data_IF_054675503869
#
_entry.id   IF_054675503869
#
_cell.length_a   1.000
_cell.length_b   1.000
_cell.length_c   1.000
_cell.angle_alpha   90.00
_cell.angle_beta   90.00
_cell.angle_gamma   90.00
#
_symmetry.space_group_name_H-M   'P 1'
#
loop_
_entity.id
_entity.type
_entity.pdbx_description
1 polymer ?
#
# COMPACT_ATOMS: atom_id res chain seq x y z
N UNK A 1 -0.56 5.28 39.99
CA UNK A 1 -1.98 5.61 38.93
C UNK A 1 -1.64 5.94 37.96
N UNK A 2 -2.39 5.67 36.29
CA UNK A 2 -2.53 6.54 35.42
C UNK A 2 -3.60 6.32 34.55
N UNK A 3 -3.75 8.11 34.54
CA UNK A 3 -5.36 8.38 33.64
C UNK A 3 -4.89 7.92 32.00
N UNK A 4 -6.33 7.03 32.19
CA UNK A 4 -6.27 6.72 30.34
C UNK A 4 -8.01 7.26 29.97
N UNK A 5 -7.07 8.41 29.23
CA UNK A 5 -8.76 8.95 28.30
C UNK A 5 -9.26 8.02 27.17
N UNK A 6 -10.23 7.74 27.06
CA UNK A 6 -10.83 7.19 25.88
C UNK A 6 -11.89 8.62 25.18
N UNK A 7 -11.73 7.60 23.59
CA UNK A 7 -12.38 8.64 22.59
C UNK A 7 -13.68 9.23 22.91
N UNK A 8 -14.81 8.76 23.99
CA UNK A 8 -15.82 8.80 24.32
C UNK A 8 -14.91 10.48 25.46
N UNK A 9 -13.88 10.39 25.95
CA UNK A 9 -13.87 11.47 27.02
C UNK A 9 -13.73 10.77 28.49
N UNK A 10 -14.44 9.79 28.27
CA UNK A 10 -14.23 8.75 29.84
C UNK A 10 -12.89 8.79 30.17
N UNK A 11 -12.62 8.67 31.46
CA UNK A 11 -10.95 9.04 31.85
C UNK A 11 -11.24 7.68 33.23
N UNK A 12 -10.40 6.55 32.93
CA UNK A 12 -10.03 5.46 33.99
C UNK A 12 -8.69 5.50 34.59
N UNK A 13 -8.78 4.92 35.58
CA UNK A 13 -7.11 4.59 36.33
C UNK A 13 -6.55 3.44 36.27
N UNK A 14 -5.58 3.28 35.57
CA UNK A 14 -5.25 2.18 35.46
C UNK A 14 -3.53 2.13 36.26
N UNK A 15 -2.74 1.27 36.64
CA UNK A 15 -1.57 0.98 37.05
C UNK A 15 -0.23 1.23 36.25
N UNK A 16 0.68 1.95 36.66
CA UNK A 16 1.97 2.26 35.78
C UNK A 16 1.51 1.04 35.36
N UNK A 17 2.06 0.84 34.18
CA UNK A 17 2.76 -0.15 33.16
C UNK A 17 1.53 -1.35 32.81
N UNK A 18 0.75 -0.72 32.33
CA UNK A 18 -0.96 -1.22 32.37
C UNK A 18 -0.59 -1.65 30.90
N UNK A 19 -0.64 -2.90 29.87
CA UNK A 19 -0.97 -2.80 28.82
C UNK A 19 -2.26 -2.02 27.92
N UNK A 20 -2.12 -1.76 26.33
CA UNK A 20 -3.95 -2.06 25.75
C UNK A 20 -4.87 -3.15 25.71
N UNK A 21 -3.91 -4.37 25.69
CA UNK A 21 -4.36 -5.35 25.94
C UNK A 21 -5.40 -5.87 27.15
N UNK A 22 -4.25 -5.24 28.41
CA UNK A 22 -5.06 -5.38 29.77
C UNK A 22 -6.23 -4.44 29.81
N UNK A 23 -5.71 -3.13 29.41
CA UNK A 23 -7.22 -2.43 29.01
C UNK A 23 -8.15 -3.20 28.18
N UNK A 24 -8.17 -3.22 27.21
CA UNK A 24 -9.35 -4.50 26.72
C UNK A 24 -10.05 -5.10 27.42
N UNK A 25 -9.11 -5.94 28.15
CA UNK A 25 -9.55 -7.10 28.66
C UNK A 25 -10.80 -6.53 30.29
N UNK A 26 -10.19 -5.27 31.24
CA UNK A 26 -10.75 -5.10 31.75
C UNK A 26 -12.28 -4.41 31.65
N UNK A 27 -12.57 -4.29 30.14
CA UNK A 27 -13.94 -3.42 29.47
C UNK A 27 -14.62 -4.51 29.25
N UNK A 28 -13.93 -5.58 28.30
CA UNK A 28 -15.01 -7.10 27.87
C UNK A 28 -13.94 -8.05 27.41
N UNK A 29 -13.87 -9.41 28.05
CA UNK A 29 -13.11 -10.58 26.99
C UNK A 29 -13.51 -10.40 25.66
N UNK A 30 -14.92 -9.78 25.11
CA UNK A 30 -15.15 -9.75 23.89
C UNK A 30 -14.43 -8.74 22.93
N UNK A 31 -14.46 -7.95 23.83
CA UNK A 31 -13.36 -6.70 23.16
C UNK A 31 -11.75 -6.76 22.82
N UNK A 32 -11.32 -7.59 24.16
CA UNK A 32 -9.83 -8.20 23.75
C UNK A 32 -9.63 -8.62 22.34
N UNK A 33 -10.56 -9.55 22.42
CA UNK A 33 -10.84 -10.50 20.99
C UNK A 33 -10.91 -9.87 19.87
N UNK A 34 -11.29 -9.33 19.56
CA UNK A 34 -11.33 -8.10 18.46
C UNK A 34 -10.42 -7.01 18.37
N UNK A 35 -9.52 -6.55 19.55
CA UNK A 35 -8.92 -5.24 19.15
C UNK A 35 -7.22 -5.97 18.28
N UNK A 36 -6.75 -5.06 17.43
CA UNK A 36 -5.73 -5.63 16.94
C UNK A 36 -4.33 -4.59 17.29
N UNK A 37 -4.40 -3.40 17.66
CA UNK A 37 -3.51 -2.49 17.39
C UNK A 37 -4.00 -1.81 18.64
N UNK A 38 -3.53 -0.80 19.11
CA UNK A 38 -3.55 1.06 20.36
C UNK A 38 -3.28 2.11 19.58
N UNK A 39 -4.11 2.91 19.54
CA UNK A 39 -3.46 4.36 18.99
C UNK A 39 -3.33 5.22 20.57
N UNK A 40 -2.04 5.33 21.19
CA UNK A 40 -1.12 5.91 22.10
C UNK A 40 -1.44 7.31 22.07
N UNK A 41 -1.81 8.14 22.38
CA UNK A 41 -1.16 9.73 22.27
C UNK A 41 -1.44 10.23 20.66
N UNK A 42 -2.17 9.09 19.75
CA UNK A 42 -2.16 9.64 18.28
C UNK A 42 -1.07 9.02 17.51
N UNK A 43 -0.16 7.73 18.60
CA UNK A 43 0.61 6.81 17.78
C UNK A 43 -0.12 5.36 17.71
N UNK A 44 0.23 4.44 17.17
CA UNK A 44 0.21 3.07 16.60
C UNK A 44 0.84 1.90 17.70
N UNK A 45 0.27 1.69 18.63
CA UNK A 45 1.15 0.78 19.43
C UNK A 45 0.62 -0.65 19.43
N UNK A 46 1.94 -1.57 19.67
CA UNK A 46 1.46 -3.16 20.02
C UNK A 46 0.42 -3.04 21.36
N UNK A 47 -0.48 -4.06 21.22
CA UNK A 47 -1.18 -4.36 22.56
C UNK A 47 -0.37 -4.49 23.70
N UNK A 48 0.87 -4.93 23.56
CA UNK A 48 1.69 -5.88 24.25
C UNK A 48 2.28 -4.47 25.75
N UNK A 49 2.24 -3.16 24.70
CA UNK A 49 3.98 -2.43 24.90
C UNK A 49 3.03 -1.68 26.32
N UNK A 50 3.85 -1.61 27.50
CA UNK A 50 3.46 -0.86 28.68
C UNK A 50 3.28 0.23 28.62
N UNK A 51 1.98 0.76 28.83
CA UNK A 51 1.58 2.49 29.25
C UNK A 51 1.99 3.67 30.83
N UNK A 52 3.01 3.81 30.90
CA UNK A 52 3.86 3.74 31.99
C UNK A 52 3.28 6.32 32.54
N UNK A 53 2.80 6.27 31.23
CA UNK A 53 1.98 7.82 31.78
C UNK A 53 0.75 8.44 31.52
N UNK A 54 0.15 9.10 32.03
CA UNK A 54 -1.14 9.68 31.37
C UNK A 54 -1.26 9.54 30.25
N UNK A 55 -2.44 8.91 28.98
CA UNK A 55 -2.73 9.11 27.82
C UNK A 55 -3.87 8.76 27.29
N UNK A 56 -4.32 9.52 26.22
CA UNK A 56 -5.26 9.03 25.01
C UNK A 56 -5.37 7.99 24.49
N UNK A 57 -5.90 7.02 24.55
CA UNK A 57 -6.16 5.37 23.89
C UNK A 57 -7.23 5.32 23.67
N UNK A 58 -7.05 4.94 21.83
CA UNK A 58 -8.14 3.90 21.31
C UNK A 58 -7.69 2.66 20.79
N UNK A 59 -8.74 2.21 21.10
CA UNK A 59 -8.10 0.68 20.90
C UNK A 59 -8.89 0.24 19.54
N UNK A 60 -7.59 -0.15 18.43
CA UNK A 60 -8.07 -0.18 16.94
C UNK A 60 -8.49 -1.59 16.79
N UNK A 61 -9.62 -1.77 16.05
CA UNK A 61 -10.63 -3.18 15.82
C UNK A 61 -10.30 -2.91 13.77
N UNK A 62 -10.61 -4.39 13.23
CA UNK A 62 -10.67 -4.38 11.74
C UNK A 62 -11.36 -3.05 11.02
N UNK A 63 -12.77 -2.40 11.70
CA UNK A 63 -12.88 -1.41 10.91
C UNK A 63 -11.94 -0.05 10.66
N UNK A 64 -10.82 0.23 11.35
CA UNK A 64 -10.14 0.76 12.34
C UNK A 64 -9.05 0.74 10.48
N UNK A 65 -8.39 1.56 9.87
CA UNK A 65 -7.46 1.60 8.95
C UNK A 65 -6.31 1.14 9.17
N UNK A 66 -5.52 1.76 10.78
CA UNK A 66 -4.37 1.61 11.47
C UNK A 66 -4.75 -0.05 11.63
N UNK A 67 -5.88 -0.39 12.77
CA UNK A 67 -6.24 -2.12 12.43
C UNK A 67 -6.06 -2.88 11.66
N UNK A 68 -6.16 -2.55 10.32
CA UNK A 68 -5.78 -3.52 9.39
C UNK A 68 -4.40 -3.40 8.75
N UNK A 69 -4.16 -2.24 8.82
CA UNK A 69 -2.53 -1.94 8.45
C UNK A 69 -1.76 -2.77 9.38
N UNK A 70 -1.51 -3.06 10.78
CA UNK A 70 -1.41 -3.60 11.90
C UNK A 70 -1.77 -5.57 11.43
N UNK A 71 -2.49 -6.13 11.30
CA UNK A 71 -3.38 -6.81 10.78
C UNK A 71 -2.41 -7.07 9.58
N UNK A 72 -2.31 -6.90 8.52
CA UNK A 72 -2.04 -7.13 7.28
C UNK A 72 -0.16 -7.03 7.04
N UNK A 73 0.18 -6.19 8.37
CA UNK A 73 1.38 -6.02 8.30
C UNK A 73 1.97 -7.39 9.02
N UNK A 74 1.14 -7.94 10.19
CA UNK A 74 1.28 -9.01 11.10
C UNK A 74 1.28 -10.56 10.01
N UNK A 75 0.32 -10.31 8.92
CA UNK A 75 -0.08 -11.41 7.95
C UNK A 75 1.41 -11.43 6.53
N UNK A 76 1.75 -10.24 6.73
CA UNK A 76 3.45 -10.31 5.79
C UNK A 76 4.68 -11.37 6.62
N UNK A 77 4.52 -11.19 8.06
CA UNK A 77 5.65 -11.73 8.77
C UNK A 77 5.44 -13.48 8.61
N UNK A 78 3.69 -13.59 8.78
CA UNK A 78 2.90 -15.13 9.14
C UNK A 78 3.77 -15.69 7.45
N UNK A 79 3.54 -14.96 6.60
CA UNK A 79 3.99 -15.25 5.52
C UNK A 79 5.21 -15.90 4.78
N UNK A 80 6.03 -14.84 5.45
CA UNK A 80 7.93 -15.00 5.80
C UNK A 80 7.96 -16.38 6.79
N UNK A 81 7.30 -16.30 7.94
CA UNK A 81 7.87 -17.64 8.34
C UNK A 81 7.44 -18.77 7.77
N UNK A 82 6.66 -18.94 6.85
CA UNK A 82 6.10 -20.07 6.05
C UNK A 82 6.67 -20.51 5.14
N UNK A 83 7.34 -19.05 4.50
CA UNK A 83 8.43 -19.27 3.13
C UNK A 83 9.68 -20.07 3.77
N UNK A 84 9.77 -19.25 5.11
CA UNK A 84 11.04 -19.77 5.47
C UNK A 84 11.31 -21.50 5.62
N UNK A 85 9.86 -21.82 6.13
CA UNK A 85 10.53 -23.12 6.76
C UNK A 85 10.15 -24.41 5.28
N UNK A 86 9.40 -23.27 4.08
CA UNK A 86 8.98 -24.31 2.89
C UNK A 86 10.15 -23.84 1.93
N UNK A 87 11.29 -22.96 1.99
CA UNK A 87 12.37 -22.69 1.36
C UNK A 87 13.54 -22.38 2.16
N UNK A 88 14.07 -23.45 2.52
CA UNK A 88 15.54 -23.28 3.15
C UNK A 88 16.66 -22.39 2.88
N UNK A 89 17.19 -21.52 3.07
CA UNK A 89 17.93 -20.54 2.61
C UNK A 89 17.58 -19.25 1.87
N UNK A 90 16.02 -19.42 2.13
CA UNK A 90 15.42 -18.13 1.33
C UNK A 90 15.98 -16.50 2.48
N UNK A 91 16.45 -15.68 1.90
CA UNK A 91 16.70 -14.55 2.52
C UNK A 91 15.52 -13.52 1.91
N UNK A 92 15.30 -12.55 3.14
CA UNK A 92 13.86 -11.77 2.91
C UNK A 92 14.40 -10.31 2.88
N UNK A 93 13.77 -9.57 1.83
CA UNK A 93 13.79 -8.59 1.83
C UNK A 93 12.91 -7.60 2.96
N UNK A 94 11.12 -6.47 2.41
CA UNK A 94 10.89 -6.12 2.73
C UNK A 94 9.18 -6.64 3.25
N UNK A 95 8.36 -6.44 3.59
CA UNK A 95 7.03 -7.34 3.54
C UNK A 95 6.24 -5.97 3.92
N UNK A 96 5.80 -5.26 3.51
CA UNK A 96 4.64 -4.20 4.19
C UNK A 96 3.50 -4.70 3.82
N UNK A 97 2.27 -3.62 4.75
CA UNK A 97 1.18 -3.60 4.52
C UNK A 97 0.75 -2.69 3.02
N UNK A 98 -0.14 -3.10 2.11
CA UNK A 98 -0.61 -2.09 1.24
C UNK A 98 -2.43 -2.31 1.76
N UNK A 99 -2.95 -0.90 0.80
CA UNK A 99 -4.31 -0.92 0.93
C UNK A 99 -5.11 -1.92 1.01
N UNK A 100 -5.05 -2.91 0.05
CA UNK A 100 -5.44 -4.20 0.38
C UNK A 100 -4.66 -5.54 0.52
N UNK A 101 -4.64 -5.51 1.52
CA UNK A 101 -3.65 -6.79 1.91
C UNK A 101 -1.70 -6.24 1.94
N UNK A 102 -1.03 -7.11 1.70
CA UNK A 102 0.23 -7.24 2.11
C UNK A 102 1.01 -8.07 0.90
N UNK A 103 2.44 -7.65 0.47
CA UNK A 103 3.41 -8.39 0.00
C UNK A 103 4.47 -8.64 0.85
N UNK A 104 5.40 -9.43 0.59
CA UNK A 104 6.30 -9.39 0.68
C UNK A 104 7.56 -9.52 -0.61
N UNK A 105 8.93 -8.98 -0.12
CA UNK A 105 9.84 -9.53 -1.16
C UNK A 105 11.06 -10.28 -0.56
N UNK A 106 11.50 -11.42 -1.35
CA UNK A 106 11.98 -12.45 -0.96
C UNK A 106 13.55 -12.98 -2.04
N UNK A 107 14.33 -13.48 -1.80
CA UNK A 107 15.65 -13.83 -2.50
C UNK A 107 14.96 -15.51 -2.32
N UNK A 108 14.40 -16.30 -3.10
CA UNK A 108 14.39 -17.47 -2.99
C UNK A 108 15.88 -18.19 -3.23
N UNK A 109 16.94 -17.87 -3.79
CA UNK A 109 18.06 -18.23 -4.04
C UNK A 109 17.84 -18.77 -5.57
N UNK A 110 18.28 -20.32 -5.40
CA UNK A 110 18.08 -21.16 -6.58
C UNK A 110 16.59 -21.77 -7.00
N UNK A 111 15.70 -21.74 -5.88
CA UNK A 111 14.07 -22.36 -5.81
C UNK A 111 13.38 -21.03 -6.60
N UNK A 112 11.98 -21.82 -7.16
CA UNK A 112 11.26 -21.15 -8.04
C UNK A 112 10.40 -21.17 -7.42
N UNK A 113 9.58 -19.84 -6.94
CA UNK A 113 8.05 -19.91 -6.65
C UNK A 113 7.41 -19.86 -7.44
N UNK A 114 6.08 -20.26 -7.70
CA UNK A 114 5.65 -20.19 -8.87
C UNK A 114 3.58 -20.48 -8.37
N UNK A 115 2.67 -20.10 -8.94
CA UNK A 115 1.16 -20.15 -8.46
C UNK A 115 1.00 -21.28 -8.23
N UNK A 116 1.78 -22.29 -8.91
CA UNK A 116 1.16 -23.88 -8.37
C UNK A 116 1.47 -24.25 -6.93
N UNK A 117 2.56 -23.45 -6.39
CA UNK A 117 3.10 -23.48 -4.92
C UNK A 117 2.45 -23.02 -3.94
N UNK A 118 1.19 -22.10 -4.24
CA UNK A 118 0.19 -20.90 -3.41
C UNK A 118 -0.57 -22.07 -2.40
N UNK A 119 -1.06 -23.14 -2.98
CA UNK A 119 -1.70 -23.94 -2.36
C UNK A 119 -0.81 -24.50 -0.72
N UNK A 120 0.59 -24.53 -1.04
CA UNK A 120 1.39 -25.08 0.26
C UNK A 120 1.88 -23.81 1.13
N UNK A 121 1.77 -22.74 0.12
CA UNK A 121 2.27 -21.72 1.27
C UNK A 121 0.99 -21.42 2.01
N UNK A 122 -0.42 -21.10 1.28
CA UNK A 122 -1.67 -21.23 2.32
C UNK A 122 -1.67 -22.19 3.46
N UNK A 123 -1.76 -23.33 2.94
CA UNK A 123 -1.35 -24.35 4.13
C UNK A 123 -0.60 -24.55 5.10
N UNK A 124 0.75 -23.92 4.83
CA UNK A 124 2.01 -23.98 5.56
C UNK A 124 1.25 -22.70 6.97
N UNK A 125 0.94 -21.37 6.12
CA UNK A 125 0.27 -19.96 6.93
C UNK A 125 -0.54 -20.54 7.77
N UNK A 126 -1.81 -21.60 7.65
CA UNK A 126 -2.69 -21.86 8.36
C UNK A 126 -2.17 -22.87 9.34
N UNK A 127 -1.61 -23.78 9.33
CA UNK A 127 -0.69 -24.71 10.18
C UNK A 127 0.18 -23.40 11.23
N UNK A 128 1.00 -22.43 10.73
CA UNK A 128 1.72 -21.70 12.25
C UNK A 128 0.32 -21.07 12.66
N UNK A 129 -0.78 -20.38 12.12
CA UNK A 129 -1.99 -19.82 12.73
C UNK A 129 -2.71 -21.01 13.55
N UNK A 130 -2.56 -21.80 13.43
CA UNK A 130 -3.38 -22.99 14.77
C UNK A 130 -1.98 -23.19 15.87
N UNK A 131 -0.76 -22.96 15.67
CA UNK A 131 0.55 -22.88 16.79
C UNK A 131 -0.18 -21.64 17.72
N UNK A 132 -0.55 -20.48 17.17
CA UNK A 132 -1.02 -19.27 18.10
C UNK A 132 0.12 -18.70 18.52
N UNK A 133 1.54 -18.76 18.15
CA UNK A 133 2.61 -17.76 18.34
C UNK A 133 2.83 -16.78 18.91
N UNK A 134 2.86 -16.39 20.03
CA UNK A 134 2.92 -15.09 20.27
C UNK A 134 3.99 -13.81 19.61
N UNK A 135 3.43 -12.93 18.82
CA UNK A 135 4.81 -12.01 18.29
C UNK A 135 5.17 -11.04 19.31
N UNK A 136 6.39 -11.29 19.42
CA UNK A 136 7.16 -10.64 20.43
C UNK A 136 8.37 -9.25 19.83
N UNK A 137 8.01 -8.46 20.51
CA UNK A 137 8.64 -6.50 20.15
C UNK A 137 10.18 -6.88 20.32
N UNK A 138 11.06 -6.59 20.44
CA UNK A 138 12.32 -6.44 21.10
C UNK A 138 13.18 -5.25 20.45
N UNK A 139 13.14 -4.15 21.25
CA UNK A 139 14.46 -3.32 21.07
C UNK A 139 15.71 -3.79 20.76
N UNK A 140 16.59 -3.00 20.18
CA UNK A 140 17.69 -4.23 19.91
C UNK A 140 18.84 -2.96 19.31
N UNK A 141 19.88 -2.82 20.13
CA UNK A 141 21.33 -2.07 19.48
C UNK A 141 21.84 -2.33 18.36
N UNK A 142 22.03 -1.36 17.24
CA UNK A 142 22.74 -1.77 15.84
C UNK A 142 23.54 -2.54 15.28
N UNK A 143 24.47 -2.66 16.21
CA UNK A 143 25.61 -4.03 16.68
C UNK A 143 25.20 -5.28 17.08
N UNK A 144 23.84 -5.40 17.59
CA UNK A 144 23.58 -6.77 17.56
C UNK A 144 22.64 -7.11 16.79
N UNK A 145 22.03 -5.97 16.13
CA UNK A 145 20.85 -6.57 14.95
C UNK A 145 21.70 -6.42 14.03
N UNK A 146 23.46 -6.36 13.37
CA UNK A 146 24.55 -6.13 12.41
C UNK A 146 24.51 -7.65 12.30
N UNK A 147 24.98 -7.94 13.49
CA UNK A 147 25.47 -9.27 14.13
C UNK A 147 24.76 -10.46 13.85
N UNK A 148 22.77 -10.69 14.26
CA UNK A 148 22.32 -11.35 14.45
C UNK A 148 21.38 -11.53 12.92
N UNK A 149 21.41 -10.57 12.17
CA UNK A 149 21.09 -10.80 10.34
C UNK A 149 21.98 -11.21 9.73
N UNK A 150 23.61 -10.58 10.06
CA UNK A 150 25.07 -10.80 9.44
C UNK A 150 24.93 -12.65 9.77
N UNK A 151 24.57 -13.06 10.91
CA UNK A 151 25.45 -14.27 11.07
C UNK A 151 23.80 -15.22 11.00
N UNK A 152 23.01 -15.02 9.90
CA UNK A 152 22.04 -15.71 8.97
C UNK A 152 21.91 -15.03 7.89
N UNK A 153 22.94 -14.67 7.34
CA UNK A 153 23.53 -14.28 6.43
C UNK A 153 21.93 -13.54 5.35
N UNK A 154 21.73 -12.54 5.93
CA UNK A 154 20.45 -12.02 5.82
C UNK A 154 21.09 -10.11 5.02
N UNK A 155 21.82 -11.08 3.89
CA UNK A 155 22.08 -9.48 2.92
C UNK A 155 21.40 -8.26 2.94
N UNK A 156 19.94 -8.49 2.86
CA UNK A 156 19.31 -7.33 2.89
C UNK A 156 18.71 -6.31 3.56
N UNK A 157 18.57 -6.95 5.17
CA UNK A 157 18.61 -7.10 6.41
C UNK A 157 19.50 -6.03 6.79
N UNK A 158 21.02 -6.63 6.56
CA UNK A 158 21.87 -5.78 6.90
C UNK A 158 22.43 -4.26 6.31
N UNK A 159 22.22 -4.77 4.77
CA UNK A 159 21.64 -2.95 4.30
C UNK A 159 20.80 -2.34 4.81
N UNK A 160 19.75 -2.78 5.11
CA UNK A 160 18.86 -1.95 5.72
C UNK A 160 19.17 -0.90 7.04
N UNK A 161 19.78 -2.40 7.73
CA UNK A 161 20.09 -1.69 9.23
C UNK A 161 21.04 -0.60 8.77
N UNK A 162 22.49 -0.64 8.39
CA UNK A 162 23.36 -0.02 8.18
C UNK A 162 23.24 1.54 7.94
N UNK A 163 21.80 1.55 7.08
CA UNK A 163 21.53 3.15 7.22
C UNK A 163 20.49 3.62 8.44
N UNK A 164 20.48 2.98 9.57
CA UNK A 164 19.51 3.21 10.62
C UNK A 164 20.06 3.66 11.32
N UNK A 165 19.81 4.72 12.26
CA UNK A 165 20.16 5.34 13.44
C UNK A 165 19.79 4.44 14.68
N UNK A 166 21.43 3.83 15.71
CA UNK A 166 21.07 3.47 16.80
C UNK A 166 20.38 4.01 17.88
N UNK A 167 19.62 3.23 18.20
CA UNK A 167 18.48 3.09 19.36
C UNK A 167 17.16 3.36 19.00
N UNK A 168 17.06 2.94 17.33
CA UNK A 168 15.65 3.32 17.16
C UNK A 168 15.13 1.98 16.06
N UNK A 169 16.20 0.91 16.45
CA UNK A 169 16.00 -0.25 15.66
C UNK A 169 15.00 -1.44 16.47
N UNK A 170 14.08 -2.17 15.57
CA UNK A 170 13.42 -3.26 16.69
C UNK A 170 13.38 -4.35 15.52
N UNK A 171 13.51 -5.00 16.35
CA UNK A 171 12.75 -6.62 15.46
C UNK A 171 11.30 -6.94 16.17
N UNK A 172 10.91 -7.95 15.46
CA UNK A 172 9.61 -9.03 15.83
C UNK A 172 10.11 -10.29 15.34
N UNK A 173 9.47 -11.60 16.80
CA UNK A 173 10.01 -12.62 16.64
C UNK A 173 8.71 -13.17 16.78
N UNK A 174 8.56 -14.24 15.72
CA UNK A 174 7.24 -14.75 15.88
C UNK A 174 8.08 -16.59 15.56
N UNK A 175 7.45 -17.42 16.52
CA UNK A 175 7.75 -18.59 16.19
C UNK A 175 9.24 -18.98 15.58
N UNK A 176 9.83 -19.46 15.10
CA UNK A 176 11.47 -19.31 14.51
C UNK A 176 11.72 -18.56 13.41
N UNK A 177 10.64 -17.07 12.99
CA UNK A 177 10.84 -16.25 12.15
C UNK A 177 10.98 -14.58 13.07
N UNK A 178 11.91 -14.62 12.68
CA UNK A 178 12.85 -12.91 13.42
C UNK A 178 12.76 -11.91 12.34
N UNK A 179 11.93 -11.02 11.84
CA UNK A 179 12.63 -10.14 11.24
C UNK A 179 12.58 -8.35 12.01
N UNK A 180 13.60 -7.58 11.09
CA UNK A 180 13.85 -5.96 10.78
C UNK A 180 12.59 -5.71 10.84
N UNK A 181 11.61 -4.49 12.02
CA UNK A 181 10.34 -4.37 11.33
C UNK A 181 10.04 -3.16 12.95
N UNK A 182 9.61 -2.43 12.34
CA UNK A 182 9.07 -0.83 13.23
C UNK A 182 7.67 -1.17 14.36
N UNK A 183 6.92 -2.39 13.41
CA UNK A 183 5.40 -2.39 13.89
C UNK A 183 4.64 -2.00 13.34
N UNK A 184 3.47 -1.61 14.58
CA UNK A 184 3.17 -2.71 15.35
C UNK A 184 2.54 -4.22 14.73
N UNK A 185 2.25 -4.78 15.07
CA UNK A 185 1.84 -6.23 15.28
C UNK A 185 0.86 -6.81 16.30
N UNK A 186 0.48 -7.59 15.44
CA UNK A 186 -1.03 -8.31 16.55
C UNK A 186 -0.42 -9.40 17.47
N UNK A 187 -1.02 -9.47 18.57
CA UNK A 187 -0.66 -10.19 19.99
C UNK A 187 -0.42 -11.31 19.47
N UNK A 188 -0.58 -12.14 18.97
CA UNK A 188 -0.11 -13.62 18.36
C UNK A 188 -0.77 -13.84 16.69
N UNK A 189 -0.57 -15.31 16.27
CA UNK A 189 -0.58 -15.37 14.94
C UNK A 189 -2.36 -16.18 14.82
N UNK A 190 -2.70 -16.49 15.69
CA UNK A 190 -4.18 -17.03 15.72
C UNK A 190 -5.39 -15.91 15.27
N UNK A 191 -4.95 -14.64 15.34
CA UNK A 191 -6.32 -13.83 14.72
C UNK A 191 -5.77 -13.88 12.91
N UNK A 192 -5.14 -14.37 12.49
CA UNK A 192 -5.08 -14.36 11.05
C UNK A 192 -5.94 -15.65 10.55
N UNK A 193 -6.99 -16.10 10.22
CA UNK A 193 -8.20 -17.20 10.35
C UNK A 193 -8.26 -17.57 8.62
N UNK A 194 -8.18 -16.63 7.60
CA UNK A 194 -8.52 -16.65 6.31
C UNK A 194 -7.40 -16.36 5.48
N UNK A 195 -6.74 -17.05 4.90
CA UNK A 195 -5.91 -16.46 4.16
C UNK A 195 -5.49 -16.72 2.50
N UNK A 196 -5.09 -16.03 1.73
CA UNK A 196 -5.04 -16.33 0.09
C UNK A 196 -4.14 -15.24 0.16
N UNK A 197 -3.08 -16.29 -1.41
CA UNK A 197 -1.69 -15.72 -1.67
C UNK A 197 -2.29 -15.30 -3.03
N UNK A 198 -2.33 -14.31 -3.78
CA UNK A 198 -2.97 -13.58 -4.98
C UNK A 198 -2.13 -13.78 -5.94
N UNK A 199 -0.88 -13.58 -6.19
CA UNK A 199 -0.03 -13.62 -6.94
C UNK A 199 1.61 -13.33 -6.98
N UNK A 200 2.33 -13.50 -7.99
CA UNK A 200 3.59 -13.27 -7.53
C UNK A 200 4.26 -12.98 -8.78
N UNK A 201 4.90 -11.92 -8.52
CA UNK A 201 5.73 -10.62 -9.44
C UNK A 201 7.17 -10.83 -9.43
N UNK A 202 8.14 -10.04 -10.50
CA UNK A 202 9.22 -10.00 -9.37
C UNK A 202 9.67 -8.29 -9.26
N UNK A 203 10.40 -8.25 -9.01
CA UNK A 203 10.14 -6.79 -7.97
C UNK A 203 12.41 -6.49 -8.07
N UNK A 204 13.07 -5.38 -8.52
CA UNK A 204 13.78 -4.81 -8.09
C UNK A 204 14.35 -4.94 -6.40
N UNK A 205 15.13 -5.01 -6.13
CA UNK A 205 15.49 -4.52 -4.70
C UNK A 205 15.64 -2.91 -4.68
N UNK A 206 14.89 -2.81 -4.05
CA UNK A 206 14.91 -0.77 -4.09
C UNK A 206 14.41 -0.17 -5.15
N UNK A 207 13.59 -0.53 -5.91
CA UNK A 207 13.22 -0.04 -7.17
C UNK A 207 14.58 -0.06 -8.79
N UNK A 208 15.60 -0.42 -8.26
CA UNK A 208 16.87 -0.40 -9.19
C UNK A 208 17.38 -1.49 -9.95
N UNK A 209 16.55 -1.12 -11.42
CA UNK A 209 16.50 -2.16 -12.13
C UNK A 209 18.15 -2.77 -12.09
N UNK A 210 19.08 -2.35 -11.96
CA UNK A 210 20.75 -2.44 -11.87
C UNK A 210 21.10 -3.54 -10.98
N UNK A 211 20.02 -3.89 -9.85
CA UNK A 211 19.96 -4.85 -8.86
C UNK A 211 19.49 -6.11 -9.00
N UNK A 212 19.64 -6.77 -7.78
CA UNK A 212 18.98 -7.97 -8.43
C UNK A 212 17.54 -7.95 -8.00
N UNK A 213 16.79 -8.71 -8.63
CA UNK A 213 15.35 -9.00 -8.54
C UNK A 213 15.05 -10.14 -7.64
N UNK A 214 14.17 -9.62 -7.17
CA UNK A 214 13.34 -10.32 -5.98
C UNK A 214 12.31 -10.81 -6.57
N UNK A 215 11.92 -12.28 -5.87
CA UNK A 215 10.55 -12.36 -5.72
C UNK A 215 9.64 -11.91 -4.79
N UNK A 216 8.36 -10.88 -5.24
CA UNK A 216 7.01 -10.22 -4.45
C UNK A 216 5.91 -11.30 -4.96
N UNK A 217 5.57 -12.00 -2.78
CA UNK A 217 4.24 -12.36 -3.64
C UNK A 217 3.54 -11.20 -2.75
N UNK A 218 2.09 -11.36 -3.03
CA UNK A 218 0.89 -10.73 -2.84
C UNK A 218 0.25 -11.33 -2.10
N UNK A 219 -0.05 -11.67 -0.73
CA UNK A 219 -1.53 -12.15 -0.35
C UNK A 219 -2.23 -11.04 0.42
N UNK A 220 -3.48 -11.64 1.10
CA UNK A 220 -4.32 -11.38 1.77
C UNK A 220 -5.30 -12.28 2.34
N UNK A 221 -5.24 -11.46 4.03
CA UNK A 221 -5.93 -11.90 4.75
C UNK A 221 -7.16 -11.39 5.78
N UNK A 222 -7.93 -12.32 6.32
CA UNK A 222 -9.06 -11.66 7.45
C UNK A 222 -8.82 -12.39 8.53
N UNK A 223 -9.93 -11.48 9.58
CA UNK A 223 -10.49 -12.01 10.45
C UNK A 223 -11.27 -13.41 10.35
N UNK A 224 -11.94 -13.50 9.82
CA UNK A 224 -13.16 -14.20 9.14
C UNK A 224 -13.11 -15.17 7.63
N UNK A 225 -13.38 -16.32 7.35
CA UNK A 225 -13.23 -16.97 6.35
C UNK A 225 -14.51 -16.64 5.40
N UNK A 226 -15.49 -15.87 5.98
CA UNK A 226 -16.67 -15.33 5.21
C UNK A 226 -16.43 -13.89 4.44
N UNK A 227 -15.66 -13.64 5.29
CA UNK A 227 -14.67 -12.08 4.88
C UNK A 227 -14.09 -12.23 3.49
N UNK A 228 -13.07 -13.00 3.64
CA UNK A 228 -12.02 -13.73 2.41
C UNK A 228 -12.99 -14.27 1.49
N UNK A 229 -14.44 -15.04 1.57
CA UNK A 229 -14.68 -15.50 0.48
C UNK A 229 -15.65 -14.46 -0.53
N UNK A 230 -16.42 -13.32 0.29
CA UNK A 230 -16.62 -12.00 -0.45
C UNK A 230 -16.02 -11.38 -1.05
N UNK A 231 -14.49 -11.23 -0.39
CA UNK A 231 -13.40 -10.57 -1.16
C UNK A 231 -12.70 -11.01 -2.63
N UNK A 232 -12.95 -12.35 -2.61
CA UNK A 232 -12.69 -13.18 -3.59
C UNK A 232 -13.64 -12.98 -4.68
N UNK A 233 -14.70 -13.02 -4.64
CA UNK A 233 -16.02 -13.09 -5.05
C UNK A 233 -15.83 -11.89 -5.80
N UNK A 234 -15.72 -10.52 -5.30
CA UNK A 234 -15.72 -8.89 -5.52
C UNK A 234 -13.92 -8.99 -6.72
N UNK A 235 -13.67 -9.62 -6.06
CA UNK A 235 -11.81 -9.49 -7.44
C UNK A 235 -12.56 -10.55 -8.61
N UNK A 236 -13.35 -11.59 -8.41
CA UNK A 236 -13.84 -12.49 -9.99
C UNK A 236 -14.87 -11.30 -10.47
N UNK A 237 -15.66 -10.67 -9.95
CA UNK A 237 -16.58 -10.07 -10.51
C UNK A 237 -16.20 -8.86 -10.99
N UNK A 238 -15.04 -8.33 -10.24
CA UNK A 238 -14.18 -7.22 -11.05
C UNK A 238 -13.41 -7.36 -12.40
N UNK A 239 -12.87 -8.49 -12.24
CA UNK A 239 -12.37 -9.17 -12.97
C UNK A 239 -13.29 -9.41 -14.76
N UNK A 240 -14.88 -9.80 -14.44
CA UNK A 240 -15.35 -10.20 -15.69
C UNK A 240 -15.82 -8.39 -16.20
N UNK A 241 -15.90 -7.50 -14.91
CA UNK A 241 -16.19 -6.07 -15.91
C UNK A 241 -15.11 -5.35 -15.98
N UNK A 242 -13.44 -6.30 -16.34
CA UNK A 242 -12.32 -5.26 -16.43
C UNK A 242 -12.90 -4.51 -18.32
N UNK A 243 -12.91 -3.14 -18.19
CA UNK A 243 -13.26 -2.31 -19.57
C UNK A 243 -12.55 -2.47 -20.75
N UNK A 244 -11.16 -3.67 -20.78
CA UNK A 244 -10.52 -4.25 -22.11
C UNK A 244 -11.39 -4.83 -22.28
N UNK A 245 -11.82 -6.19 -21.68
CA UNK A 245 -11.90 -7.23 -22.24
C UNK A 245 -13.69 -6.25 -22.84
N UNK A 246 -14.40 -5.68 -22.15
CA UNK A 246 -15.62 -5.95 -22.33
C UNK A 246 -15.58 -5.03 -23.44
N UNK A 247 -14.52 -3.83 -23.52
CA UNK A 247 -14.82 -2.86 -24.78
C UNK A 247 -14.20 -3.58 -26.14
N UNK A 248 -13.33 -4.49 -25.97
CA UNK A 248 -13.09 -5.46 -27.22
C UNK A 248 -14.24 -5.95 -27.63
N UNK A 249 -15.00 -6.81 -26.88
CA UNK A 249 -16.05 -7.70 -26.94
C UNK A 249 -17.18 -7.22 -27.22
N UNK A 250 -17.68 -5.26 -26.69
CA UNK A 250 -18.48 -4.91 -27.37
C UNK A 250 -18.03 -3.91 -28.77
N UNK A 251 -16.98 -3.49 -29.28
CA UNK A 251 -16.16 -3.36 -30.34
C UNK A 251 -16.59 -1.54 -29.92
N UNK A 252 -15.79 -1.50 -28.43
CA UNK A 252 -16.23 0.15 -28.45
C UNK A 252 -15.17 0.83 -29.02
N UNK A 253 -13.73 0.36 -28.65
CA UNK A 253 -12.14 0.57 -29.07
C UNK A 253 -11.95 -0.09 -29.64
N UNK A 254 -10.55 0.22 -30.30
CA UNK A 254 -9.24 -0.99 -31.05
C UNK A 254 -8.22 0.19 -30.78
N UNK A 255 -6.87 -0.57 -30.62
CA UNK A 255 -5.66 -0.31 -31.10
C UNK A 255 -4.67 -0.49 -32.11
N UNK A 256 -3.78 0.21 -32.83
CA UNK A 256 -3.33 -0.70 -33.76
C UNK A 256 -2.06 0.13 -33.44
N UNK A 257 -0.70 -0.59 -33.82
CA UNK A 257 0.39 -0.59 -33.77
C UNK A 257 0.79 0.91 -34.72
N UNK A 258 0.44 0.62 -35.84
CA UNK A 258 0.91 1.50 -36.97
C UNK A 258 0.54 2.71 -36.71
N UNK A 259 -0.98 3.04 -35.74
CA UNK A 259 -1.22 4.71 -35.02
C UNK A 259 -0.71 4.54 -33.84
N UNK A 260 -0.14 3.98 -33.11
CA UNK A 260 0.94 4.28 -31.99
C UNK A 260 0.50 3.06 -30.73
N UNK A 261 1.16 2.81 -29.62
CA UNK A 261 0.88 2.17 -28.92
C UNK A 261 0.06 2.42 -27.51
N UNK A 262 -0.67 2.75 -27.17
CA UNK A 262 -1.72 3.37 -25.88
C UNK A 262 -2.42 4.25 -26.35
N UNK A 263 -2.91 4.28 -27.85
CA UNK A 263 -3.73 5.46 -28.11
C UNK A 263 -5.06 4.69 -29.20
N UNK A 264 -6.16 4.70 -28.02
CA UNK A 264 -7.40 4.29 -28.42
C UNK A 264 -7.99 4.84 -29.36
N UNK A 265 -8.38 4.10 -29.85
CA UNK A 265 -9.37 4.73 -31.44
C UNK A 265 -11.03 4.26 -31.31
N UNK A 266 -11.93 5.38 -30.95
CA UNK A 266 -12.71 5.18 -30.71
C UNK A 266 -13.78 4.37 -31.29
N UNK A 267 -14.33 3.37 -31.69
CA UNK A 267 -15.36 2.82 -32.43
C UNK A 267 -16.81 3.34 -32.40
N UNK A 268 -17.51 3.42 -33.58
CA UNK A 268 -19.15 3.72 -33.40
C UNK A 268 -19.62 3.67 -32.07
N UNK A 269 -19.95 2.13 -31.68
CA UNK A 269 -20.57 2.29 -30.33
C UNK A 269 -19.92 3.11 -29.07
N UNK A 270 -18.40 2.90 -29.25
CA UNK A 270 -17.67 3.63 -28.03
C UNK A 270 -18.14 4.89 -28.36
N UNK A 271 -17.92 5.88 -29.37
CA UNK A 271 -17.96 7.16 -29.89
C UNK A 271 -19.46 7.40 -29.32
N UNK A 272 -20.42 6.62 -29.05
CA UNK A 272 -21.98 7.22 -28.98
C UNK A 272 -21.73 7.42 -27.42
N UNK A 273 -21.41 5.94 -26.53
CA UNK A 273 -21.15 6.14 -25.51
C UNK A 273 -20.89 7.36 -24.65
N UNK A 274 -19.25 7.55 -25.19
CA UNK A 274 -18.65 8.46 -24.58
C UNK A 274 -19.54 10.13 -25.27
N UNK A 275 -20.05 10.12 -25.98
CA UNK A 275 -20.88 11.29 -26.31
C UNK A 275 -22.11 11.40 -24.95
N UNK A 276 -22.99 10.57 -24.61
CA UNK A 276 -23.84 10.58 -23.57
C UNK A 276 -23.28 10.68 -22.55
N UNK A 277 -22.19 10.36 -22.19
CA UNK A 277 -21.23 10.55 -20.54
C UNK A 277 -20.82 12.18 -20.60
N UNK A 278 -20.59 12.27 -21.81
CA UNK A 278 -20.12 13.65 -21.91
C UNK A 278 -21.15 14.88 -21.94
N UNK A 279 -22.22 14.66 -22.40
CA UNK A 279 -23.56 15.41 -22.48
C UNK A 279 -24.26 15.64 -21.13
N UNK A 280 -24.06 13.93 -20.01
CA UNK A 280 -24.16 14.12 -19.27
C UNK A 280 -23.92 14.89 -17.84
N UNK A 281 -22.15 14.87 -18.21
CA UNK A 281 -21.64 16.01 -17.34
C UNK A 281 -21.63 17.37 -17.79
N UNK A 282 -22.05 17.81 -19.03
CA UNK A 282 -22.38 19.33 -19.07
C UNK A 282 -23.50 19.66 -18.47
N UNK A 283 -24.14 18.59 -18.50
CA UNK A 283 -25.83 19.56 -17.93
C UNK A 283 -25.64 19.42 -16.26
N UNK A 284 -24.98 18.32 -16.00
CA UNK A 284 -24.65 18.62 -14.19
C UNK A 284 -23.73 19.88 -14.06
N UNK A 285 -22.74 19.58 -14.55
CA UNK A 285 -21.62 21.02 -14.75
C UNK A 285 -22.54 22.56 -14.86
N UNK A 286 -23.38 22.41 -15.94
CA UNK A 286 -24.12 23.55 -15.95
C UNK A 286 -24.96 24.30 -14.90
N UNK A 287 -25.53 22.95 -14.35
CA UNK A 287 -26.07 23.31 -12.84
C UNK A 287 -25.67 24.12 -11.61
N UNK A 288 -24.24 23.40 -11.62
CA UNK A 288 -23.51 24.43 -10.66
C UNK A 288 -22.69 25.60 -11.12
N UNK A 289 -23.20 26.02 -12.46
CA UNK A 289 -22.82 27.25 -13.13
C UNK A 289 -21.26 26.87 -13.30
N UNK A 290 -20.83 25.98 -14.02
CA UNK A 290 -19.42 25.61 -14.40
C UNK A 290 -19.72 26.16 -16.15
N UNK A 291 -18.67 26.81 -16.61
CA UNK A 291 -18.76 27.19 -18.24
C UNK A 291 -17.66 26.21 -18.68
N UNK A 292 -17.75 25.52 -20.04
CA UNK A 292 -17.00 25.21 -20.69
C UNK A 292 -16.04 25.94 -21.51
N UNK A 293 -14.72 25.76 -21.11
CA UNK A 293 -13.59 26.37 -21.84
C UNK A 293 -12.33 25.29 -22.71
N UNK A 294 -12.20 25.63 -23.67
CA UNK A 294 -11.64 24.68 -24.67
C UNK A 294 -9.56 25.31 -24.99
N UNK A 295 -8.88 24.32 -24.36
CA UNK A 295 -7.46 24.90 -24.41
C UNK A 295 -6.67 23.73 -25.69
N UNK A 296 -6.35 24.80 -26.17
CA UNK A 296 -4.83 23.81 -27.41
C UNK A 296 -4.34 22.79 -26.32
N UNK A 297 -3.97 21.84 -27.51
CA UNK A 297 -3.44 20.23 -27.04
C UNK A 297 -2.14 20.50 -26.86
N UNK A 298 -1.68 21.75 -27.40
CA UNK A 298 0.08 21.91 -27.25
C UNK A 298 0.00 23.60 -26.45
N UNK A 299 1.37 23.34 -25.89
CA UNK A 299 1.32 25.00 -25.32
C UNK A 299 3.09 24.93 -25.33
N UNK A 300 3.62 26.58 -24.65
CA UNK A 300 4.75 26.67 -25.41
C UNK A 300 5.54 26.36 -24.04
N UNK A 301 6.70 26.15 -24.03
CA UNK A 301 7.58 25.76 -23.06
C UNK A 301 7.61 26.21 -22.04
N UNK A 302 7.76 27.44 -22.24
CA UNK A 302 7.51 28.60 -21.02
C UNK A 302 6.52 28.37 -19.94
N UNK A 303 4.98 28.42 -20.43
CA UNK A 303 3.97 28.10 -19.60
C UNK A 303 4.50 26.62 -18.45
N UNK A 304 4.50 25.66 -18.95
CA UNK A 304 5.17 24.19 -18.41
C UNK A 304 6.79 24.44 -17.21
N UNK A 305 7.74 25.76 -17.80
CA UNK A 305 8.53 25.61 -16.55
C UNK A 305 7.79 26.66 -15.89
N UNK A 306 6.89 27.50 -15.90
CA UNK A 306 6.65 29.06 -14.83
C UNK A 306 5.55 27.79 -14.01
N UNK A 307 5.01 26.76 -14.29
CA UNK A 307 4.05 26.09 -14.00
C UNK A 307 4.52 25.10 -13.25
N UNK A 308 5.97 24.49 -13.02
CA UNK A 308 6.67 23.79 -12.58
C UNK A 308 6.21 22.20 -12.85
N UNK A 309 5.78 22.24 -14.50
CA UNK A 309 5.41 21.13 -14.57
C UNK A 309 6.46 20.53 -15.57
N UNK A 310 7.19 21.35 -16.17
CA UNK A 310 8.48 20.57 -16.96
C UNK A 310 9.67 19.91 -16.12
N UNK A 311 9.83 20.41 -15.03
CA UNK A 311 10.51 19.65 -13.99
C UNK A 311 10.37 18.66 -13.48
N UNK A 312 9.56 18.88 -13.29
CA UNK A 312 8.08 17.43 -12.48
C UNK A 312 7.92 16.37 -13.87
N UNK A 313 7.94 17.07 -14.88
CA UNK A 313 7.25 15.41 -15.98
C UNK A 313 7.75 15.37 -16.89
N UNK A 314 9.29 16.13 -17.13
CA UNK A 314 9.90 16.50 -18.24
C UNK A 314 9.89 14.92 -19.18
N UNK A 315 10.70 14.34 -17.75
CA UNK A 315 11.13 12.56 -18.44
C UNK A 315 9.98 11.87 -19.30
N UNK A 316 9.21 12.19 -18.61
CA UNK A 316 7.53 11.19 -19.24
C UNK A 316 6.78 12.08 -19.88
N UNK A 317 7.07 12.99 -20.25
CA UNK A 317 6.65 14.10 -21.50
C UNK A 317 7.05 13.53 -22.79
N UNK A 318 6.34 13.21 -23.98
CA UNK A 318 7.34 13.77 -25.44
C UNK A 318 7.95 14.64 -25.75
N UNK A 319 9.10 14.55 -26.26
CA UNK A 319 10.36 15.51 -26.75
C UNK A 319 9.86 16.33 -26.92
N UNK A 320 9.88 17.90 -26.99
CA UNK A 320 9.81 19.22 -27.74
C UNK A 320 9.60 19.28 -28.93
N UNK A 321 8.20 19.98 -29.63
CA UNK A 321 7.84 20.21 -30.74
C UNK A 321 8.41 21.21 -30.95
N UNK A 322 9.66 21.14 -32.32
CA UNK A 322 10.32 22.59 -32.83
C UNK A 322 9.57 23.67 -34.09
N UNK A 323 9.40 24.42 -33.67
CA UNK A 323 8.97 25.07 -35.30
C UNK A 323 10.31 25.27 -36.18
N UNK A 324 10.13 26.27 -37.16
CA UNK A 324 11.18 26.71 -37.93
C UNK A 324 11.75 28.36 -37.73
N UNK A 325 10.96 28.78 -36.41
CA UNK A 325 11.42 29.94 -35.51
C UNK A 325 12.56 29.32 -34.55
N UNK A 326 14.05 29.66 -34.97
CA UNK A 326 14.97 29.10 -33.87
C UNK A 326 14.54 29.74 -32.06
N UNK A 327 14.09 28.60 -31.33
CA UNK A 327 14.43 29.12 -29.91
C UNK A 327 12.84 28.34 -29.52
N UNK A 328 12.02 28.88 -30.32
CA UNK A 328 10.36 28.24 -30.20
C UNK A 328 10.42 27.00 -29.90
N UNK A 329 10.22 26.28 -28.73
CA UNK A 329 9.80 25.18 -28.18
C UNK A 329 8.56 24.92 -27.63
N UNK A 330 7.66 23.84 -28.58
CA UNK A 330 5.93 23.63 -28.25
C UNK A 330 6.10 22.38 -27.04
N UNK A 331 5.15 22.03 -26.34
CA UNK A 331 4.53 20.35 -25.41
C UNK A 331 3.69 20.07 -25.86
N UNK A 332 3.87 18.72 -25.84
CA UNK A 332 1.92 18.25 -26.01
C UNK A 332 1.27 18.73 -23.78
N UNK A 333 0.55 19.23 -23.92
CA UNK A 333 0.28 19.16 -22.22
C UNK A 333 0.05 17.96 -21.88
N UNK A 334 0.73 17.71 -20.56
CA UNK A 334 0.27 16.66 -19.53
C UNK A 334 -0.90 16.84 -18.58
N UNK A 335 -1.18 18.64 -18.90
CA UNK A 335 -1.93 19.01 -17.83
C UNK A 335 -2.92 20.30 -18.54
N UNK A 336 -3.88 20.19 -18.23
CA UNK A 336 -4.87 21.60 -18.51
C UNK A 336 -4.69 22.74 -17.19
N UNK A 337 -4.40 22.37 -16.23
CA UNK A 337 -4.35 23.67 -15.23
C UNK A 337 -3.62 24.21 -15.53
N UNK A 338 -2.27 24.64 -16.47
CA UNK A 338 -1.47 25.88 -16.63
C UNK A 338 -2.09 26.67 -17.28
N UNK A 339 -3.15 26.53 -18.30
CA UNK A 339 -4.00 26.91 -19.61
C UNK A 339 -5.22 27.91 -19.21
N UNK A 340 -5.57 26.37 -17.79
CA UNK A 340 -6.83 27.09 -16.90
C UNK A 340 -6.52 28.37 -16.29
N UNK A 341 -5.04 28.12 -15.13
CA UNK A 341 -4.68 29.56 -14.80
C UNK A 341 -5.03 30.69 -15.75
N UNK A 342 -4.12 30.72 -17.03
CA UNK A 342 -3.79 31.78 -17.81
C UNK A 342 -5.32 31.99 -18.28
N UNK A 343 -6.30 31.46 -17.99
CA UNK A 343 -7.70 32.16 -18.82
C UNK A 343 -7.69 32.40 -17.62
N UNK A 344 -8.10 32.16 -16.08
CA UNK A 344 -8.60 32.30 -15.46
C UNK A 344 -8.13 33.76 -14.78
N UNK A 345 -6.90 34.01 -14.71
CA UNK A 345 -6.08 35.32 -14.57
C UNK A 345 -6.32 36.43 -15.27
N UNK A 346 -6.54 36.06 -16.78
CA UNK A 346 -7.08 37.43 -17.99
C UNK A 346 -8.28 37.28 -18.15
N UNK A 347 -9.25 36.63 -17.73
CA UNK A 347 -10.96 36.72 -18.22
C UNK A 347 -11.73 36.90 -17.23
N UNK A 348 -11.06 36.82 -15.96
CA UNK A 348 -11.93 36.52 -14.53
C UNK A 348 -11.54 37.89 -13.91
N UNK A 349 -10.35 38.21 -14.30
CA UNK A 349 -9.80 39.04 -12.77
C UNK A 349 -9.43 38.57 -11.57
N UNK A 350 -9.56 37.16 -11.26
CA UNK A 350 -9.45 36.83 -10.47
C UNK A 350 -7.60 37.18 -10.05
N UNK A 351 -7.13 37.96 -9.03
CA UNK A 351 -6.26 37.84 -8.60
C UNK A 351 -6.34 36.28 -7.87
N UNK A 352 -5.05 35.56 -8.12
CA UNK A 352 -4.64 34.69 -7.12
C UNK A 352 -4.63 35.07 -5.77
N UNK A 353 -4.19 34.41 -4.90
CA UNK A 353 -3.85 34.94 -3.43
C UNK A 353 -2.71 34.70 -3.63
#
# INVERSE_FOLDING_TARGET
MIKITFPDNSVREYAKGTTAMQIAESISSRLAQEVLAASVNGEVWDLSRPINDDATVKLLKWEDEEGKHAFWHSSAHLMAEALQELYPGIKFGIGPAIENGFYYDVDPGEAVIKEGDFAAIEAKMLELVAKKEEIKRQDITKADAMKMFGDRGEEYKTELISELEDGTITTYTQGSFTDLCRGPHLPNTSYLKAVKILSVAGAYWRGDEKRKQLVRLYGITFPKKKMLDEYLTLLEEAKKRDHRKIGKEMDLFMFSDTVGKGLPMWLPKGTALRLRLQEFLRRIQARYNYQEVMCPPIGNKLLYITSGHYAKYGKDSFQPIHTPEEGEEYFLKPMNCPHHCMISVSYTHLTLP
#
